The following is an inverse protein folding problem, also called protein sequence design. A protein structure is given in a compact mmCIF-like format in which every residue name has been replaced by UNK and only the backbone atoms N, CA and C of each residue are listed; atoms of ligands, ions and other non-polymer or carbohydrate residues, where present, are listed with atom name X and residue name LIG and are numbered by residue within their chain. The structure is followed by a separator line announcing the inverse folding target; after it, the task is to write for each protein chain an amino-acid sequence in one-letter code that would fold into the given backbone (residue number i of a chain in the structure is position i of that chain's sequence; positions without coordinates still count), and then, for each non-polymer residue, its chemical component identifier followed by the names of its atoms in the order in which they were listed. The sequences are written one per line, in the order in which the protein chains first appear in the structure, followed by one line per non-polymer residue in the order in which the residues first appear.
data_IF_150248277139
#
_entry.id   IF_150248277139
#
_cell.length_a   1.000
_cell.length_b   1.000
_cell.length_c   1.000
_cell.angle_alpha   90.00
_cell.angle_beta   90.00
_cell.angle_gamma   90.00
#
_symmetry.space_group_name_H-M   'P 1'
#
loop_
_entity.id
_entity.type
_entity.pdbx_description
1 polymer ?
#
# COMPACT_ATOMS: atom_id res chain seq x y z
N UNK A 1 -19.89 10.18 -4.88
CA UNK A 1 -19.05 10.37 -3.81
C UNK A 1 -18.73 9.02 -3.07
N UNK A 2 -17.32 8.98 -2.72
CA UNK A 2 -17.25 7.78 -1.98
C UNK A 2 -17.91 6.91 -0.86
N UNK A 3 -17.71 5.51 -0.80
CA UNK A 3 -18.49 5.07 0.39
C UNK A 3 -17.56 5.02 1.55
N UNK A 4 -17.96 5.73 2.38
CA UNK A 4 -17.26 5.62 3.86
C UNK A 4 -17.69 4.50 4.93
N UNK A 5 -16.89 3.46 5.27
CA UNK A 5 -16.93 2.73 6.35
C UNK A 5 -16.54 1.99 6.53
N UNK A 6 -16.30 0.90 7.64
CA UNK A 6 -15.29 -0.07 8.51
C UNK A 6 -15.32 -1.52 8.08
N UNK A 7 -16.55 -1.50 6.94
CA UNK A 7 -16.67 -3.82 6.63
C UNK A 7 -15.66 -3.78 6.06
N UNK A 8 -15.15 -5.03 6.60
CA UNK A 8 -13.50 -5.33 6.19
C UNK A 8 -13.75 -6.51 5.15
N UNK A 9 -14.41 -6.91 4.85
CA UNK A 9 -15.26 -7.60 3.78
C UNK A 9 -15.57 -6.93 2.92
N UNK A 10 -16.42 -6.07 2.60
CA UNK A 10 -16.97 -5.17 1.47
C UNK A 10 -15.43 -4.87 0.67
N UNK A 11 -14.54 -4.05 1.95
CA UNK A 11 -13.63 -3.49 1.60
C UNK A 11 -12.56 -4.76 0.94
N UNK A 12 -12.28 -6.10 1.18
CA UNK A 12 -11.81 -7.20 0.53
C UNK A 12 -12.11 -7.21 -0.83
N UNK A 13 -14.09 -7.47 -0.50
CA UNK A 13 -14.29 -7.67 -2.50
C UNK A 13 -14.28 -6.37 -3.19
N UNK A 14 -13.80 -5.54 -3.10
CA UNK A 14 -13.44 -4.04 -3.80
C UNK A 14 -12.02 -4.50 -3.99
N UNK A 15 -11.30 -4.91 -3.11
CA UNK A 15 -9.44 -5.29 -3.69
C UNK A 15 -9.65 -6.66 -4.57
N UNK A 16 -10.29 -7.50 -4.05
CA UNK A 16 -10.50 -8.74 -4.99
C UNK A 16 -10.98 -8.72 -6.57
N UNK A 17 -11.80 -7.32 -6.74
CA UNK A 17 -12.22 -7.08 -7.95
C UNK A 17 -11.25 -5.72 -8.70
N UNK A 18 -9.81 -6.13 -8.01
CA UNK A 18 -8.86 -5.21 -8.92
C UNK A 18 -9.32 -3.65 -8.54
N UNK A 19 -10.34 -3.32 -7.98
CA UNK A 19 -10.95 -1.76 -7.43
C UNK A 19 -9.84 -0.76 -6.22
N UNK A 20 -9.87 0.22 -6.01
CA UNK A 20 -8.95 0.77 -5.09
C UNK A 20 -9.62 1.47 -4.15
N UNK A 21 -9.59 0.78 -2.71
CA UNK A 21 -10.00 1.46 -1.51
C UNK A 21 -8.76 2.93 -0.79
N UNK A 22 -9.55 3.72 -0.03
CA UNK A 22 -9.27 4.91 0.57
C UNK A 22 -8.83 4.25 2.19
N UNK A 23 -8.07 3.87 2.52
CA UNK A 23 -7.38 3.25 4.04
C UNK A 23 -6.85 3.64 4.95
N UNK A 24 -7.72 4.08 6.08
CA UNK A 24 -6.60 4.65 7.08
C UNK A 24 -5.06 4.54 7.48
N UNK A 25 -4.03 4.75 8.01
CA UNK A 25 -3.09 4.40 8.39
C UNK A 25 -2.44 5.54 9.50
N UNK A 26 -1.41 5.17 10.42
CA UNK A 26 -1.19 5.85 11.34
C UNK A 26 -0.11 7.19 10.64
N UNK A 27 -0.43 7.54 9.54
CA UNK A 27 0.56 8.57 9.39
C UNK A 27 -0.72 9.36 8.26
N UNK A 28 -1.03 8.95 7.29
CA UNK A 28 -2.10 9.53 6.09
C UNK A 28 -3.26 8.23 5.39
N UNK A 29 -4.23 8.83 5.08
CA UNK A 29 -4.91 7.72 4.21
C UNK A 29 -4.20 7.43 2.51
N UNK A 30 -4.06 5.78 2.53
CA UNK A 30 -3.49 5.75 1.77
C UNK A 30 -4.44 5.06 0.56
N UNK A 31 -4.90 5.54 -0.35
CA UNK A 31 -5.41 4.77 -2.01
C UNK A 31 -4.53 3.37 -2.37
N UNK A 32 -5.48 2.59 -1.96
CA UNK A 32 -4.66 0.84 -1.89
C UNK A 32 -5.41 0.21 -3.13
N UNK A 33 -4.65 -0.39 -3.29
CA UNK A 33 -4.85 -1.93 -4.46
C UNK A 33 -4.16 -2.85 -4.50
N UNK A 34 -4.16 -3.75 -4.75
CA UNK A 34 -3.48 -5.19 -4.63
C UNK A 34 -2.25 -4.42 -5.47
N UNK A 35 -1.55 -5.27 -4.83
CA UNK A 35 0.28 -4.85 -5.11
C UNK A 35 0.48 -5.85 -5.75
N UNK A 36 0.04 -6.62 -6.35
CA UNK A 36 0.22 -7.60 -7.27
C UNK A 36 -0.36 -8.12 -8.53
N UNK A 37 -1.07 -7.43 -8.13
CA UNK A 37 -2.24 -7.05 -9.90
C UNK A 37 -1.97 -5.87 -10.76
N UNK A 38 -1.23 -5.71 -11.36
CA UNK A 38 -0.70 -4.70 -12.39
C UNK A 38 -2.15 -3.77 -12.45
N UNK A 39 -3.47 -4.57 -12.61
CA UNK A 39 -4.85 -3.64 -13.20
C UNK A 39 -4.67 -3.15 -11.97
N UNK A 40 -5.54 -3.19 -10.95
CA UNK A 40 -5.36 -2.30 -9.13
C UNK A 40 -3.96 -1.80 -9.40
N UNK A 41 -3.00 -2.00 -9.99
CA UNK A 41 -1.82 -0.49 -9.74
C UNK A 41 -2.45 0.27 -10.62
N UNK A 42 -2.59 0.01 -12.15
CA UNK A 42 -2.72 0.77 -13.00
C UNK A 42 -4.00 2.09 -12.58
N UNK A 43 -5.00 1.13 -11.80
CA UNK A 43 -5.63 2.56 -11.29
C UNK A 43 -5.84 3.42 -9.98
N UNK A 44 -4.64 2.65 -9.30
CA UNK A 44 -3.89 3.63 -8.31
C UNK A 44 -3.44 5.23 -9.33
N UNK A 45 -2.32 4.89 -10.09
CA UNK A 45 -2.38 5.68 -10.97
C UNK A 45 -3.37 6.78 -11.53
N UNK A 46 -4.47 6.55 -12.31
CA UNK A 46 -5.50 7.02 -12.91
C UNK A 46 -6.22 7.46 -11.84
N UNK A 47 -6.32 7.39 -11.33
CA UNK A 47 -7.61 7.83 -9.88
C UNK A 47 -6.82 9.15 -9.60
N UNK A 48 -5.51 8.67 -9.19
CA UNK A 48 -4.52 10.24 -8.45
C UNK A 48 -4.12 11.07 -9.61
N UNK A 49 -4.33 11.11 -11.09
CA UNK A 49 -3.48 11.76 -12.20
C UNK A 49 -2.07 11.51 -11.30
N UNK A 50 -1.37 10.51 -11.33
CA UNK A 50 0.09 10.45 -10.78
C UNK A 50 0.71 9.85 -11.75
N UNK A 51 2.05 10.14 -12.25
CA UNK A 51 2.90 9.68 -13.18
C UNK A 51 3.80 8.47 -12.83
N UNK A 52 3.64 7.81 -13.91
CA UNK A 52 3.89 6.06 -13.89
C UNK A 52 5.40 6.45 -13.60
N UNK A 53 6.30 7.13 -13.12
CA UNK A 53 7.43 7.12 -13.14
C UNK A 53 7.54 7.40 -11.63
N UNK A 54 6.61 7.76 -10.39
CA UNK A 54 6.73 7.61 -9.03
C UNK A 54 6.53 6.46 -8.55
N UNK A 55 7.09 5.69 -8.14
CA UNK A 55 7.20 4.53 -7.16
C UNK A 55 6.22 4.15 -6.33
N UNK A 56 5.54 3.70 -5.85
CA UNK A 56 4.49 2.79 -4.86
C UNK A 56 4.96 1.91 -3.57
N UNK A 57 4.53 2.33 -2.56
CA UNK A 57 4.66 1.61 -1.18
C UNK A 57 4.22 0.83 -1.19
N UNK A 58 4.76 -1.15 -0.83
CA UNK A 58 4.13 -1.82 -0.89
C UNK A 58 3.63 -1.90 0.83
N UNK A 59 2.64 -2.31 1.44
CA UNK A 59 2.05 -2.15 2.62
C UNK A 59 1.71 -4.07 2.84
N UNK A 60 2.18 -4.20 4.37
CA UNK A 60 2.30 -5.66 4.41
C UNK A 60 1.85 -5.91 6.06
N UNK A 61 0.91 -7.29 6.29
CA UNK A 61 0.75 -7.50 7.37
C UNK A 61 1.86 -8.00 7.86
N UNK A 62 2.77 -8.91 7.91
CA UNK A 62 3.03 -10.04 8.56
C UNK A 62 4.73 -10.16 8.03
N UNK A 63 5.48 -10.52 8.56
CA UNK A 63 6.75 -11.24 7.99
C UNK A 63 7.06 -11.92 7.11
N UNK A 64 6.25 -13.11 7.44
CA UNK A 64 6.27 -14.49 6.29
C UNK A 64 5.54 -13.80 5.01
N UNK A 65 4.63 -12.74 4.58
CA UNK A 65 4.14 -11.85 3.08
C UNK A 65 5.85 -11.12 2.77
N UNK A 66 6.52 -11.05 3.44
CA UNK A 66 7.63 -10.02 3.12
C UNK A 66 8.78 -10.63 2.25
N UNK A 67 9.01 -12.35 2.36
CA UNK A 67 9.88 -13.25 2.16
C UNK A 67 8.95 -13.90 0.66
N UNK A 68 7.97 -13.42 0.27
CA UNK A 68 7.14 -13.94 -0.98
C UNK A 68 7.76 -12.42 -1.86
N UNK A 69 8.10 -11.38 -1.17
CA UNK A 69 7.92 -9.89 -2.18
C UNK A 69 9.49 -9.41 -2.50
N UNK A 70 10.54 -9.82 -1.80
CA UNK A 70 11.86 -9.71 -1.74
C UNK A 70 12.98 -10.60 -1.41
N UNK A 71 13.85 -10.04 -2.40
CA UNK A 71 14.60 -11.31 -2.91
C UNK A 71 15.60 -11.76 -1.23
N UNK A 72 16.47 -10.06 -0.65
CA UNK A 72 17.05 -10.28 0.68
C UNK A 72 16.77 -9.33 1.21
N UNK A 73 17.05 -9.44 2.34
CA UNK A 73 16.84 -8.68 3.63
C UNK A 73 17.94 -8.54 4.33
N UNK A 74 18.83 -7.41 4.10
CA UNK A 74 20.20 -7.32 4.86
C UNK A 74 19.77 -6.87 6.53
N UNK A 75 20.40 -8.03 7.10
CA UNK A 75 20.61 -8.01 8.64
C UNK A 75 20.46 -6.48 9.87
N UNK A 76 21.02 -5.51 8.86
CA UNK A 76 20.95 -3.77 9.49
C UNK A 76 20.06 -3.47 9.13
N UNK A 77 18.91 -3.85 8.19
CA UNK A 77 17.55 -3.66 8.08
C UNK A 77 16.33 -4.24 8.46
N UNK A 78 16.63 -5.48 8.66
CA UNK A 78 16.26 -6.46 9.37
C UNK A 78 15.90 -6.07 11.24
N UNK A 79 17.15 -5.14 11.69
CA UNK A 79 17.28 -4.65 12.73
C UNK A 79 16.05 -3.83 12.89
N UNK A 80 16.60 -2.71 12.08
CA UNK A 80 15.51 -1.66 12.02
C UNK A 80 13.92 -1.95 11.93
N UNK A 81 13.39 -2.99 11.17
CA UNK A 81 12.19 -3.72 11.34
C UNK A 81 11.91 -4.01 12.34
N UNK A 82 12.40 -4.74 12.96
CA UNK A 82 12.24 -5.70 14.58
C UNK A 82 11.48 -4.70 15.62
N UNK A 83 12.40 -3.52 15.68
CA UNK A 83 12.12 -2.33 16.21
C UNK A 83 11.15 -1.39 15.67
N UNK A 84 10.85 -1.10 14.68
CA UNK A 84 9.98 0.00 14.37
C UNK A 84 9.11 -0.58 13.71
N UNK A 85 8.45 -2.01 13.00
CA UNK A 85 7.62 -2.32 12.43
C UNK A 85 6.94 -3.68 13.66
N UNK A 86 4.90 -3.06 13.62
CA UNK A 86 4.03 -2.24 12.84
C UNK A 86 4.40 -0.70 13.15
N UNK A 87 4.43 0.35 11.91
CA UNK A 87 5.25 1.39 12.38
C UNK A 87 5.56 2.03 11.35
N UNK A 88 5.42 3.62 11.13
CA UNK A 88 6.03 5.02 10.51
C UNK A 88 7.78 4.70 9.95
N UNK A 89 7.80 3.27 9.51
CA UNK A 89 9.06 3.15 8.73
C UNK A 89 8.76 2.65 7.24
N UNK A 90 9.49 2.41 6.70
CA UNK A 90 9.21 1.92 5.06
C UNK A 90 10.58 2.29 4.74
N UNK A 91 10.94 0.90 4.42
CA UNK A 91 12.46 0.15 3.86
C UNK A 91 12.45 0.18 2.49
N UNK A 92 13.37 0.41 1.77
CA UNK A 92 13.87 0.28 0.06
C UNK A 92 14.45 -1.59 -0.14
N UNK A 93 13.91 -2.81 -0.37
CA UNK A 93 14.46 -3.89 -0.38
C UNK A 93 14.37 -4.52 -1.94
N UNK A 94 15.25 -5.03 -2.51
CA UNK A 94 15.63 -5.20 -3.65
C UNK A 94 13.95 -6.81 -3.89
N UNK A 95 13.08 -6.14 -5.27
CA UNK A 95 11.99 -6.92 -5.57
C UNK A 95 12.25 -8.23 -5.55
N UNK A 96 11.35 -9.12 -5.61
CA UNK A 96 10.86 -10.59 -6.86
C UNK A 96 10.33 -10.20 -7.94
N UNK A 97 9.93 -10.76 -8.82
CA UNK A 97 9.57 -10.27 -10.49
C UNK A 97 8.09 -10.74 -9.66
N UNK A 98 7.22 -10.90 -8.33
CA UNK A 98 5.86 -10.86 -8.28
C UNK A 98 5.47 -9.46 -8.03
N UNK A 99 6.34 -8.44 -7.93
CA UNK A 99 6.01 -7.06 -7.73
C UNK A 99 5.79 -6.74 -9.40
N UNK A 100 5.40 -5.96 -9.43
CA UNK A 100 4.67 -5.14 -11.22
C UNK A 100 5.98 -4.15 -11.32
N UNK A 101 6.38 -4.01 -12.40
CA UNK A 101 7.30 -3.10 -12.28
C UNK A 101 6.51 -1.76 -12.47
N UNK A 102 4.96 -1.27 -12.70
CA UNK A 102 4.30 -0.12 -12.14
C UNK A 102 4.94 0.13 -10.92
N UNK A 103 4.60 -0.94 -9.87
CA UNK A 103 4.78 0.01 -8.43
C UNK A 103 6.35 0.42 -8.38
N UNK A 104 7.53 0.11 -9.11
CA UNK A 104 8.22 0.18 -8.90
C UNK A 104 9.33 1.46 -9.24
N UNK A 105 8.24 1.56 -11.02
CA UNK A 105 8.75 2.20 -11.93
C UNK A 105 9.80 2.15 -12.25
N UNK A 106 9.78 0.45 -12.73
CA UNK A 106 10.96 -0.14 -13.20
C UNK A 106 12.00 -0.70 -12.32
N UNK A 107 12.59 0.28 -11.32
CA UNK A 107 13.36 -0.16 -10.53
C UNK A 107 13.84 -1.24 -9.93
N UNK A 108 14.94 -1.88 -9.44
CA UNK A 108 15.16 -3.07 -8.86
C UNK A 108 14.95 -3.14 -7.43
N UNK A 109 14.31 -1.98 -6.97
CA UNK A 109 14.16 -1.95 -5.29
C UNK A 109 12.81 -1.78 -5.22
N UNK A 110 11.53 -2.57 -3.57
CA UNK A 110 10.63 -2.46 -4.03
C UNK A 110 10.80 -1.38 -2.41
N UNK A 111 9.56 -0.34 -1.92
CA UNK A 111 9.23 0.46 -0.92
C UNK A 111 8.52 -0.65 0.11
N UNK A 112 8.55 -1.09 1.30
CA UNK A 112 8.15 -1.90 2.11
C UNK A 112 7.52 -1.47 3.33
N UNK A 113 6.88 -1.12 3.90
CA UNK A 113 6.15 -1.05 5.40
C UNK A 113 5.14 -1.94 5.82
N UNK A 114 5.48 -1.87 7.16
CA UNK A 114 4.19 -2.45 7.75
C UNK A 114 3.14 -1.65 8.92
N UNK A 115 2.23 -1.25 8.59
CA UNK A 115 1.24 0.10 9.29
C UNK A 115 0.65 -0.17 10.52
N UNK A 116 0.90 0.80 11.27
CA UNK A 116 0.49 0.06 13.06
C UNK A 116 -0.96 0.68 12.86
N UNK A 117 -1.82 0.44 11.76
CA UNK A 117 -2.83 0.90 12.18
C UNK A 117 -3.96 0.10 12.35
N UNK A 118 -4.87 -0.21 13.38
CA UNK A 118 -6.04 -1.21 13.81
C UNK A 118 -6.66 -1.70 12.85
N UNK A 119 -7.39 -0.90 11.88
CA UNK A 119 -7.97 -1.03 10.97
C UNK A 119 -7.58 -2.06 9.45
N UNK A 120 -6.51 -1.12 8.76
CA UNK A 120 -5.63 -1.61 7.75
C UNK A 120 -4.69 -2.95 8.27
N UNK A 121 -4.84 -3.04 9.84
CA UNK A 121 -3.84 -4.22 9.81
C UNK A 121 -4.94 -5.22 10.04
N UNK A 122 -6.15 -5.38 10.39
CA UNK A 122 -7.57 -6.18 10.13
C UNK A 122 -7.93 -6.44 8.56
N UNK A 123 -7.87 -5.72 7.67
CA UNK A 123 -7.63 -5.83 6.13
C UNK A 123 -6.14 -6.34 5.83
N UNK A 124 -4.78 -5.90 6.02
CA UNK A 124 -4.17 -6.61 5.23
C UNK A 124 -4.12 -8.03 5.90
N UNK A 125 -4.77 -8.63 7.38
CA UNK A 125 -4.76 -9.84 7.79
C UNK A 125 -5.24 -11.31 7.12
N UNK A 126 -6.48 -10.72 6.38
CA UNK A 126 -7.61 -11.48 6.11
C UNK A 126 -7.29 -11.46 4.22
N UNK A 127 -6.24 -10.41 3.82
CA UNK A 127 -5.50 -10.79 2.33
C UNK A 127 -4.69 -11.71 2.21
N UNK A 128 -4.71 -12.26 0.85
CA UNK A 128 -3.80 -13.03 -0.05
C UNK A 128 -2.48 -12.62 -0.17
N UNK A 129 -2.81 -11.59 -0.38
CA UNK A 129 -1.68 -10.31 -1.35
C UNK A 129 -1.02 -8.98 -0.65
N UNK A 130 -0.62 -8.28 -0.67
CA UNK A 130 -0.14 -6.58 -0.31
C UNK A 130 -0.86 -5.72 -0.87
N UNK A 131 -0.84 -4.38 -0.38
CA UNK A 131 -1.30 -3.73 -0.57
C UNK A 131 -0.48 -2.11 -1.48
N UNK A 132 -0.46 -1.89 -2.52
CA UNK A 132 0.00 -0.96 -2.96
C UNK A 132 -0.71 0.30 -2.64
N UNK A 133 0.40 1.20 -2.55
CA UNK A 133 -0.60 2.75 -1.24
C UNK A 133 -0.06 3.85 -1.20
N UNK A 134 0.30 4.47 -1.80
CA UNK A 134 0.44 6.03 -2.07
C UNK A 134 -0.68 6.78 -0.80
N UNK A 135 -0.29 8.19 -1.11
CA UNK A 135 -1.21 8.71 -0.14
C UNK A 135 -2.65 8.76 -0.86
N UNK A 136 -4.02 9.03 -0.45
CA UNK A 136 -5.11 9.20 -1.38
C UNK A 136 -5.57 10.19 -1.77
N UNK A 137 -4.49 10.99 -2.34
CA UNK A 137 -4.88 12.21 -2.69
C UNK A 137 -4.23 12.32 -4.43
N UNK A 138 -5.15 13.31 -4.76
CA UNK A 138 -4.69 14.12 -6.49
C UNK A 138 -3.09 14.37 -6.31
N UNK A 139 -2.68 13.54 -7.63
CA UNK A 139 -1.05 14.09 -7.64
C UNK A 139 -0.75 15.94 -7.36
N UNK A 140 0.38 16.22 -6.26
CA UNK A 140 1.08 17.45 -5.90
C UNK A 140 0.05 17.78 -4.77
N UNK A 141 -0.98 17.24 -4.54
CA UNK A 141 -2.01 18.20 -3.39
C UNK A 141 -1.23 17.73 -1.78
N UNK A 142 -1.83 18.09 -0.87
CA UNK A 142 -1.79 17.86 0.57
C UNK A 142 -2.44 16.46 1.20
N UNK A 143 -2.09 15.69 1.43
CA UNK A 143 -1.96 14.53 1.72
C UNK A 143 -3.07 14.32 3.08
N UNK A 144 -3.99 13.59 2.57
CA UNK A 144 -5.12 13.79 3.71
C UNK A 144 -5.36 12.91 4.37
N UNK A 145 -5.69 13.21 5.92
CA UNK A 145 -5.67 12.49 7.29
C UNK A 145 -7.40 12.26 8.01
N UNK A 146 -7.93 12.49 7.27
CA UNK A 146 -9.68 12.26 7.40
C UNK A 146 -10.63 11.46 6.38
N UNK A 147 -11.18 10.28 6.33
CA UNK A 147 -11.88 9.79 5.53
C UNK A 147 -12.36 10.98 4.19
N UNK A 148 -13.08 12.25 4.92
CA UNK A 148 -13.57 12.84 4.46
C UNK A 148 -12.70 13.53 3.58
N UNK A 149 -11.88 14.07 4.02
CA UNK A 149 -10.50 14.44 2.84
C UNK A 149 -10.10 13.39 1.50
N UNK A 150 -10.46 12.42 1.90
CA UNK A 150 -10.53 11.22 0.83
C UNK A 150 -11.61 11.53 -0.37
N UNK A 151 -12.59 11.10 0.36
CA UNK A 151 -14.02 11.36 -0.69
C UNK A 151 -14.63 12.82 -0.58
N UNK A 152 -13.80 13.31 -0.56
CA UNK A 152 -13.88 15.12 -1.51
C UNK A 152 -12.61 15.43 -2.33
N UNK A 153 -11.60 14.42 -2.46
CA UNK A 153 -11.11 14.56 -3.26
C UNK A 153 -10.63 13.25 -4.60
N UNK A 154 -11.18 12.48 -4.26
CA UNK A 154 -11.01 10.80 -5.24
C UNK A 154 -12.53 10.63 -5.49
#
# INVERSE_FOLDING_TARGET
MAHIGIDIQEAKRWLDASEVIGIPTETVYGLAGNGTDPEAVLRIFKVKNRPSFDPLIIHIYHWDHLNELVEDFPESLHRLAKTFWPGPLTLLLPRKPIIPDLVTSGLPNVAVRMPRHPLTQELLSVLDYPLAAPSANPFGYISPTMATHVSDQL
#
